data_IF_286817732942
#
_entry.id   IF_286817732942
#
_cell.length_a   1.000
_cell.length_b   1.000
_cell.length_c   1.000
_cell.angle_alpha   90.00
_cell.angle_beta   90.00
_cell.angle_gamma   90.00
#
_symmetry.space_group_name_H-M   'P 1'
#
loop_
_entity.id
_entity.type
_entity.pdbx_description
1 polymer ?
#
# COMPACT_ATOMS: atom_id res chain seq x y z
N UNK A 1 57.41 -51.88 -15.30
CA UNK A 1 57.10 -50.27 -15.09
C UNK A 1 56.58 -49.35 -16.51
N UNK A 2 56.26 -48.01 -16.26
CA UNK A 2 55.35 -47.79 -15.40
C UNK A 2 53.98 -48.05 -15.86
N UNK A 3 53.10 -46.82 -15.09
CA UNK A 3 51.93 -46.36 -14.62
C UNK A 3 51.29 -46.40 -16.26
N UNK A 4 49.81 -46.47 -15.80
CA UNK A 4 48.93 -44.95 -16.09
C UNK A 4 47.43 -45.48 -15.86
N UNK A 5 47.14 -44.87 -14.48
CA UNK A 5 45.35 -45.27 -14.08
C UNK A 5 44.70 -44.07 -14.48
N UNK A 6 44.04 -44.12 -15.44
CA UNK A 6 42.60 -43.24 -15.54
C UNK A 6 41.75 -43.42 -14.34
N UNK A 7 41.84 -42.26 -13.50
CA UNK A 7 41.23 -42.15 -12.72
C UNK A 7 40.47 -40.43 -13.18
N UNK A 8 39.34 -40.60 -13.52
CA UNK A 8 38.69 -39.32 -13.90
C UNK A 8 37.79 -38.99 -12.53
N UNK A 9 38.52 -37.86 -11.90
CA UNK A 9 37.15 -37.72 -10.72
C UNK A 9 36.61 -36.19 -11.30
N UNK A 10 35.25 -37.09 -11.94
CA UNK A 10 34.16 -36.30 -11.56
C UNK A 10 33.59 -35.59 -10.72
N UNK A 11 34.59 -34.16 -10.46
CA UNK A 11 34.21 -33.56 -9.33
C UNK A 11 32.31 -33.43 -9.14
N UNK A 12 32.05 -34.36 -8.36
CA UNK A 12 30.48 -34.41 -7.79
C UNK A 12 30.32 -32.96 -7.13
N UNK A 13 30.04 -32.18 -8.00
CA UNK A 13 29.64 -30.42 -7.52
C UNK A 13 28.10 -31.00 -6.85
N UNK A 14 28.61 -31.20 -5.38
CA UNK A 14 27.44 -31.55 -4.61
C UNK A 14 26.13 -30.72 -5.00
N UNK A 15 24.73 -31.69 -4.87
CA UNK A 15 23.77 -30.72 -5.40
C UNK A 15 23.25 -30.12 -4.09
N UNK A 16 23.88 -30.58 -2.46
CA UNK A 16 23.87 -29.31 -1.50
C UNK A 16 24.71 -27.60 -1.94
N UNK A 17 25.80 -28.13 -2.57
CA UNK A 17 26.30 -26.76 -2.81
C UNK A 17 24.95 -26.14 -3.96
N UNK A 18 24.22 -26.18 -5.00
CA UNK A 18 24.26 -26.12 -6.08
C UNK A 18 22.28 -25.73 -5.58
N UNK A 19 22.05 -26.15 -4.76
CA UNK A 19 20.84 -25.58 -3.46
C UNK A 19 21.01 -24.95 -2.45
N UNK A 20 22.29 -24.70 -1.98
CA UNK A 20 22.52 -23.32 -1.34
C UNK A 20 22.53 -22.31 -2.35
N UNK A 21 23.71 -22.39 -3.03
CA UNK A 21 23.92 -21.19 -4.25
C UNK A 21 22.37 -20.87 -4.91
N UNK A 22 21.65 -21.64 -5.33
CA UNK A 22 20.23 -21.45 -5.97
C UNK A 22 19.51 -20.71 -4.26
N UNK A 23 19.01 -20.89 -3.19
CA UNK A 23 19.00 -20.42 -2.16
C UNK A 23 19.59 -18.87 -1.99
N UNK A 24 20.91 -18.83 -2.05
CA UNK A 24 21.55 -17.70 -2.09
C UNK A 24 21.26 -17.04 -3.12
N UNK A 25 21.19 -17.13 -4.03
CA UNK A 25 20.63 -16.32 -5.44
C UNK A 25 19.38 -15.81 -5.62
N UNK A 26 18.87 -16.65 -4.94
CA UNK A 26 17.45 -16.25 -5.14
C UNK A 26 16.81 -15.25 -3.44
N UNK A 27 17.52 -14.80 -2.64
CA UNK A 27 17.80 -14.14 -1.34
C UNK A 27 18.35 -12.86 -1.93
N UNK A 28 19.53 -13.32 -2.97
CA UNK A 28 20.21 -11.74 -3.63
C UNK A 28 18.82 -10.99 -4.02
N UNK A 29 18.26 -12.22 -5.55
CA UNK A 29 17.56 -11.35 -6.52
C UNK A 29 16.00 -11.02 -5.68
N UNK A 30 16.17 -11.46 -4.54
CA UNK A 30 14.88 -10.79 -3.75
C UNK A 30 15.47 -9.54 -3.25
N UNK A 31 16.49 -9.77 -2.21
CA UNK A 31 16.81 -7.88 -1.84
C UNK A 31 17.27 -6.96 -3.39
N UNK A 32 18.16 -7.74 -4.80
CA UNK A 32 18.15 -6.52 -5.04
C UNK A 32 17.39 -6.53 -6.03
N UNK A 33 16.26 -6.81 -6.19
CA UNK A 33 15.07 -6.27 -7.19
C UNK A 33 13.51 -6.20 -6.93
N UNK A 34 13.72 -6.01 -5.40
CA UNK A 34 12.54 -5.93 -4.25
C UNK A 34 11.51 -4.51 -4.99
N UNK A 35 10.58 -4.71 -5.35
CA UNK A 35 9.69 -3.34 -5.93
C UNK A 35 8.89 -3.59 -4.79
N UNK A 36 8.58 -1.93 -4.31
CA UNK A 36 7.65 -1.56 -3.55
C UNK A 36 5.92 -2.03 -3.81
N UNK A 37 5.47 -2.56 -5.16
CA UNK A 37 4.53 -3.31 -5.29
C UNK A 37 4.74 -4.75 -5.54
N UNK A 38 5.88 -5.20 -5.18
CA UNK A 38 5.62 -6.55 -4.73
C UNK A 38 5.08 -6.91 -3.24
N UNK A 39 5.96 -5.98 -2.70
CA UNK A 39 5.91 -5.73 -0.99
C UNK A 39 3.88 -5.34 -0.89
N UNK A 40 3.83 -4.71 -1.43
CA UNK A 40 2.20 -4.37 -1.40
C UNK A 40 1.34 -4.76 -1.80
N UNK A 41 1.40 -5.83 -2.51
CA UNK A 41 0.92 -6.67 -3.20
C UNK A 41 0.97 -8.30 -2.64
N UNK A 42 1.77 -8.42 -1.53
CA UNK A 42 1.96 -9.29 -0.68
C UNK A 42 2.88 -10.69 -1.18
N UNK A 43 3.14 -10.06 -2.55
CA UNK A 43 4.02 -11.20 -3.50
C UNK A 43 5.54 -11.59 -3.56
N UNK A 44 6.21 -10.37 -2.21
CA UNK A 44 7.28 -10.60 -1.92
C UNK A 44 8.06 -11.89 -0.87
N UNK A 45 8.98 -12.31 -1.57
CA UNK A 45 9.19 -13.29 -0.02
C UNK A 45 9.86 -12.90 1.16
N UNK A 46 9.73 -13.49 2.51
CA UNK A 46 10.13 -13.21 3.28
C UNK A 46 11.82 -12.81 3.39
N UNK A 47 12.30 -11.93 4.73
CA UNK A 47 11.69 -11.02 5.48
C UNK A 47 10.37 -9.45 4.61
N UNK A 48 10.61 -9.67 3.59
CA UNK A 48 9.95 -8.37 3.04
C UNK A 48 8.53 -8.53 2.50
N UNK A 49 7.78 -9.40 3.59
CA UNK A 49 6.15 -9.35 3.07
C UNK A 49 5.85 -8.17 3.75
N UNK A 50 4.25 -8.02 2.93
CA UNK A 50 3.36 -6.71 3.68
C UNK A 50 3.37 -6.82 5.16
N UNK A 51 3.25 -8.00 5.91
CA UNK A 51 3.12 -7.70 7.37
C UNK A 51 4.36 -7.44 8.16
N UNK A 52 5.41 -7.76 7.37
CA UNK A 52 6.77 -7.30 8.04
C UNK A 52 7.04 -5.70 7.47
N UNK A 53 6.53 -5.33 6.27
CA UNK A 53 6.50 -3.71 5.94
C UNK A 53 5.74 -3.13 7.09
N UNK A 54 4.28 -3.48 6.93
CA UNK A 54 3.33 -2.79 8.05
C UNK A 54 3.92 -3.27 9.20
N UNK A 55 4.90 -3.89 9.68
CA UNK A 55 5.36 -3.24 11.17
C UNK A 55 6.50 -2.66 11.48
N UNK A 56 7.56 -3.07 10.57
CA UNK A 56 8.59 -2.22 10.21
C UNK A 56 7.79 -0.23 10.28
N UNK A 57 6.59 -0.25 9.63
CA UNK A 57 6.10 1.40 9.60
C UNK A 57 5.70 1.65 10.88
N UNK A 58 5.16 0.54 11.32
CA UNK A 58 4.34 0.93 12.47
C UNK A 58 5.60 1.55 13.92
N UNK A 59 6.66 0.52 13.90
CA UNK A 59 8.09 1.16 14.36
C UNK A 59 8.77 2.10 13.65
N UNK A 60 8.47 2.83 12.43
CA UNK A 60 8.80 4.24 12.47
C UNK A 60 7.81 5.22 12.49
N UNK A 61 6.66 4.53 13.22
CA UNK A 61 5.50 5.97 12.87
C UNK A 61 5.10 6.51 11.47
N UNK A 62 5.06 5.39 10.69
CA UNK A 62 4.59 6.00 9.49
C UNK A 62 3.63 4.86 8.60
N UNK A 63 3.18 4.08 9.30
CA UNK A 63 2.04 3.20 9.39
C UNK A 63 1.17 4.26 8.78
N UNK A 64 0.37 4.86 9.33
CA UNK A 64 -0.67 5.93 9.38
C UNK A 64 -0.37 6.19 7.77
N UNK A 65 0.74 6.95 7.18
CA UNK A 65 0.77 7.13 5.60
C UNK A 65 -0.19 6.07 4.64
N UNK A 66 0.21 4.87 4.82
CA UNK A 66 0.11 3.62 4.15
C UNK A 66 -1.36 3.51 4.25
N UNK A 67 -2.38 3.41 5.22
CA UNK A 67 -3.42 3.09 5.38
C UNK A 67 -4.11 4.71 5.61
N UNK A 68 -3.55 5.79 5.57
CA UNK A 68 -4.48 6.93 4.55
C UNK A 68 -4.75 6.80 3.32
N UNK A 69 -3.16 6.33 2.66
CA UNK A 69 -3.58 5.57 1.57
C UNK A 69 -4.83 4.66 1.01
N UNK A 70 -4.63 3.54 1.80
CA UNK A 70 -5.89 2.33 1.66
C UNK A 70 -6.99 3.13 2.19
N UNK A 71 -7.23 4.25 2.73
CA UNK A 71 -8.83 4.61 2.90
C UNK A 71 -9.10 5.63 2.25
N UNK A 72 -8.19 6.01 1.31
CA UNK A 72 -8.54 7.05 0.55
C UNK A 72 -8.65 6.33 -1.16
N UNK A 73 -8.00 5.16 -1.44
CA UNK A 73 -8.62 3.98 -2.03
C UNK A 73 -9.72 3.46 -2.31
N UNK A 74 -10.00 3.28 -1.39
CA UNK A 74 -11.22 2.49 -0.57
C UNK A 74 -12.59 3.90 -0.78
N UNK A 75 -12.36 5.42 -0.05
CA UNK A 75 -13.46 5.79 -1.09
C UNK A 75 -13.46 6.03 -2.02
N UNK A 76 -12.31 6.35 -3.17
CA UNK A 76 -12.41 6.59 -4.57
C UNK A 76 -13.23 4.93 -4.76
N UNK A 77 -13.06 4.22 -4.76
CA UNK A 77 -13.82 2.88 -5.15
C UNK A 77 -15.16 2.95 -5.25
N UNK A 78 -15.64 3.21 -3.69
CA UNK A 78 -16.73 3.68 -3.02
C UNK A 78 -17.76 4.63 -3.98
N UNK A 79 -16.98 5.58 -4.43
CA UNK A 79 -17.81 6.80 -4.98
C UNK A 79 -17.77 6.25 -6.71
N UNK A 80 -16.49 5.66 -7.26
CA UNK A 80 -17.51 5.05 -8.32
C UNK A 80 -18.81 4.48 -8.50
N UNK A 81 -18.62 3.16 -7.89
CA UNK A 81 -20.01 2.24 -7.28
C UNK A 81 -21.29 3.28 -7.04
N UNK A 82 -20.93 4.37 -6.47
CA UNK A 82 -21.99 5.38 -6.13
C UNK A 82 -22.47 6.30 -7.55
N UNK A 83 -21.61 6.37 -8.18
CA UNK A 83 -21.87 6.84 -10.00
C UNK A 83 -22.37 5.80 -10.77
N UNK A 84 -21.70 5.00 -10.86
CA UNK A 84 -22.18 3.71 -11.69
C UNK A 84 -23.42 3.23 -11.19
N UNK A 85 -24.22 3.46 -10.00
CA UNK A 85 -25.78 3.34 -9.56
C UNK A 85 -26.22 4.36 -9.55
N UNK A 86 -26.01 5.52 -9.73
CA UNK A 86 -26.63 6.93 -9.68
C UNK A 86 -26.87 7.08 -11.56
N UNK A 87 -26.39 6.66 -12.38
CA UNK A 87 -26.89 6.77 -13.97
C UNK A 87 -27.79 5.94 -13.82
N UNK A 88 -27.66 4.56 -13.23
CA UNK A 88 -29.18 4.05 -13.23
C UNK A 88 -30.51 3.90 -12.51
N UNK A 89 -30.50 5.24 -11.67
CA UNK A 89 -31.21 5.82 -10.97
C UNK A 89 -31.71 7.35 -10.81
N UNK A 90 -32.36 7.94 -11.03
CA UNK A 90 -32.46 9.03 -11.00
C UNK A 90 -32.94 9.89 -9.38
N UNK A 91 -33.12 9.19 -8.69
CA UNK A 91 -32.89 9.37 -7.07
C UNK A 91 -31.67 8.65 -6.33
N UNK A 92 -30.81 9.49 -6.35
CA UNK A 92 -29.55 9.54 -5.72
C UNK A 92 -28.60 10.33 -4.38
N UNK A 93 -28.97 11.57 -4.58
CA UNK A 93 -28.13 12.71 -3.97
C UNK A 93 -29.26 12.33 -2.14
N UNK A 94 -29.83 11.34 -1.77
CA UNK A 94 -29.86 10.48 -0.51
C UNK A 94 -30.12 9.27 -0.55
N UNK A 95 -29.39 8.71 -1.43
CA UNK A 95 -29.23 7.16 -1.03
C UNK A 95 -28.08 6.33 -0.01
N UNK A 96 -28.60 5.94 1.07
CA UNK A 96 -27.97 5.18 1.97
C UNK A 96 -26.18 5.18 1.55
N UNK A 97 -26.05 4.80 0.17
CA UNK A 97 -24.50 4.55 0.15
C UNK A 97 -24.29 6.39 -0.08
N UNK A 98 -24.65 7.26 -0.58
CA UNK A 98 -24.10 8.44 -0.69
C UNK A 98 -23.99 8.61 0.66
N UNK A 99 -24.64 8.51 1.64
CA UNK A 99 -24.70 9.32 3.33
C UNK A 99 -23.72 8.31 3.92
N UNK A 100 -23.67 6.89 3.40
CA UNK A 100 -22.08 6.37 3.96
C UNK A 100 -20.65 6.63 3.48
N UNK A 101 -21.02 7.02 2.37
CA UNK A 101 -19.89 7.51 1.53
C UNK A 101 -19.41 9.04 2.45
N UNK A 102 -20.51 10.17 2.49
CA UNK A 102 -19.95 11.01 3.36
C UNK A 102 -19.29 10.61 4.66
N UNK A 103 -19.99 9.60 5.35
CA UNK A 103 -19.30 9.36 6.72
C UNK A 103 -18.06 8.92 6.63
N UNK A 104 -17.94 8.11 5.27
CA UNK A 104 -16.28 7.51 5.48
C UNK A 104 -15.61 8.55 5.34
N UNK A 105 -16.22 9.63 4.26
CA UNK A 105 -14.83 10.80 4.49
C UNK A 105 -14.75 12.00 5.82
N UNK A 106 -15.59 11.59 5.96
CA UNK A 106 -15.63 12.13 7.63
C UNK A 106 -14.46 11.37 8.73
N UNK A 107 -14.76 10.25 8.70
CA UNK A 107 -13.77 9.82 9.50
C UNK A 107 -12.61 9.43 8.61
N UNK A 108 -12.45 10.04 7.62
CA UNK A 108 -10.76 10.40 7.22
C UNK A 108 -10.68 11.19 7.61
N UNK A 109 -11.14 12.57 7.70
CA UNK A 109 -10.76 13.71 8.28
C UNK A 109 -10.60 13.76 9.54
N UNK A 110 -11.28 12.79 10.22
CA UNK A 110 -10.72 12.40 12.13
C UNK A 110 -9.83 11.50 12.09
N UNK A 111 -9.48 10.80 11.84
CA UNK A 111 -8.25 9.39 11.86
C UNK A 111 -7.37 10.73 11.45
N UNK A 112 -7.30 11.22 10.29
CA UNK A 112 -5.82 11.38 9.58
C UNK A 112 -5.32 12.77 9.41
N UNK A 113 -6.36 13.69 9.08
CA UNK A 113 -6.35 15.22 8.80
C UNK A 113 -6.16 16.21 9.90
N UNK A 114 -6.98 15.96 10.77
CA UNK A 114 -7.90 16.95 11.89
C UNK A 114 -6.05 17.10 12.45
N UNK A 115 -5.83 18.32 13.02
CA UNK A 115 -4.76 18.53 13.66
C UNK A 115 -5.01 17.78 15.36
N UNK A 116 -4.01 17.16 15.62
CA UNK A 116 -3.70 16.31 16.93
C UNK A 116 -4.69 15.35 17.11
N UNK A 117 -4.91 14.26 15.47
CA UNK A 117 -5.67 12.81 15.23
C UNK A 117 -4.50 12.64 15.46
N UNK A 118 -4.53 10.86 16.67
CA UNK A 118 -4.21 10.27 16.62
C UNK A 118 -3.33 9.28 15.97
N UNK A 119 -3.78 9.49 14.29
CA UNK A 119 -3.02 9.24 13.12
C UNK A 119 -2.69 10.61 12.09
N UNK A 120 -2.85 11.53 12.74
CA UNK A 120 -2.50 12.82 11.54
C UNK A 120 -1.13 12.58 10.73
N UNK A 121 -1.78 12.34 9.60
CA UNK A 121 0.03 12.45 8.63
C UNK A 121 0.66 13.93 8.28
N UNK A 122 1.14 13.61 8.04
CA UNK A 122 2.13 14.64 8.03
C UNK A 122 1.72 15.72 6.43
N UNK A 123 0.46 16.82 6.75
CA UNK A 123 0.42 17.50 5.33
C UNK A 123 0.94 19.08 5.10
N UNK A 124 1.03 19.42 4.61
CA UNK A 124 1.10 21.12 4.20
C UNK A 124 -0.28 21.87 4.68
N UNK A 125 0.03 23.09 5.51
CA UNK A 125 -1.20 23.90 5.93
C UNK A 125 -2.16 23.86 4.39
N UNK A 126 -1.58 24.26 3.63
CA UNK A 126 -2.56 24.29 2.56
C UNK A 126 -3.32 23.24 2.02
N UNK A 127 -3.00 22.13 2.52
CA UNK A 127 -3.81 20.84 1.52
C UNK A 127 -4.54 20.45 2.67
N UNK A 128 -4.12 20.72 3.97
CA UNK A 128 -4.90 20.37 5.18
C UNK A 128 -6.20 21.25 5.53
N UNK A 129 -5.88 22.45 5.10
CA UNK A 129 -7.03 23.12 4.80
C UNK A 129 -8.13 23.07 4.20
N UNK A 130 -7.84 22.71 2.85
CA UNK A 130 -8.46 22.61 1.64
C UNK A 130 -9.33 21.01 1.71
N UNK A 131 -8.74 20.29 2.74
CA UNK A 131 -9.64 19.29 3.10
C UNK A 131 -10.57 19.09 3.55
N UNK A 132 -10.26 20.03 4.94
CA UNK A 132 -11.04 20.46 5.81
C UNK A 132 -12.53 21.44 5.76
N UNK A 133 -12.46 22.15 5.01
CA UNK A 133 -13.78 22.94 3.59
C UNK A 133 -14.98 21.97 3.71
N UNK A 134 -14.46 20.24 3.21
CA UNK A 134 -15.60 19.75 2.81
C UNK A 134 -16.29 18.31 4.28
N UNK A 135 -15.72 19.20 5.50
CA UNK A 135 -15.70 18.10 6.50
C UNK A 135 -17.41 18.24 6.56
N UNK A 136 -18.54 19.42 6.59
CA UNK A 136 -19.77 19.47 6.92
C UNK A 136 -20.43 18.64 5.92
N UNK A 137 -19.69 18.66 4.31
CA UNK A 137 -20.56 18.68 3.30
C UNK A 137 -21.81 17.50 3.13
N UNK A 138 -23.01 17.36 2.99
CA UNK A 138 -23.76 16.71 3.06
C UNK A 138 -23.54 15.82 1.60
N UNK A 139 -22.72 16.13 0.52
CA UNK A 139 -23.04 15.23 -0.66
C UNK A 139 -21.45 15.05 -0.77
N UNK A 140 -20.42 13.54 -0.79
CA UNK A 140 -19.63 12.95 -0.69
C UNK A 140 -18.45 13.72 -1.73
N UNK A 141 -17.37 14.57 -1.39
CA UNK A 141 -16.86 15.14 -2.30
C UNK A 141 -15.84 14.05 -3.04
N UNK A 142 -15.72 14.67 -4.31
CA UNK A 142 -15.23 14.15 -5.44
C UNK A 142 -13.75 13.55 -5.18
N UNK A 143 -13.39 12.20 -5.46
CA UNK A 143 -12.47 11.57 -5.01
C UNK A 143 -10.52 12.06 -5.00
N UNK A 144 -10.71 12.91 -6.33
CA UNK A 144 -9.38 13.89 -6.43
C UNK A 144 -9.47 15.06 -5.52
N UNK A 145 -10.40 15.20 -4.69
CA UNK A 145 -9.83 16.04 -3.21
C UNK A 145 -9.09 15.57 -2.49
N UNK A 146 -8.85 14.35 -2.12
CA UNK A 146 -8.00 13.76 -1.66
C UNK A 146 -6.12 13.58 -2.10
N UNK A 147 -6.44 14.11 -3.33
CA UNK A 147 -4.98 13.61 -4.81
C UNK A 147 -3.85 13.94 -4.10
N UNK A 148 -3.79 15.54 -3.41
CA UNK A 148 -2.73 16.78 -3.23
C UNK A 148 -2.58 16.33 -1.76
N UNK A 149 -3.09 15.34 -1.31
CA UNK A 149 -3.03 14.72 0.47
C UNK A 149 -1.68 13.37 -0.09
N UNK A 150 -2.19 12.50 -0.57
CA UNK A 150 -1.85 11.55 -1.50
C UNK A 150 -0.86 11.35 -1.99
N UNK A 151 -0.46 12.21 -2.58
CA UNK A 151 0.66 12.86 -3.55
C UNK A 151 1.79 12.96 -2.22
N UNK A 152 1.70 14.26 -1.48
CA UNK A 152 2.35 14.84 -0.35
C UNK A 152 3.00 13.29 0.18
N UNK A 153 2.59 12.55 0.62
CA UNK A 153 3.13 11.14 1.31
C UNK A 153 4.12 10.44 0.21
N UNK A 154 4.14 10.66 -0.94
CA UNK A 154 4.81 9.70 -1.72
C UNK A 154 6.13 10.50 -2.43
N UNK A 155 6.19 12.02 -1.65
CA UNK A 155 7.45 12.66 -2.11
C UNK A 155 8.08 13.37 -0.77
#
# INVERSE_FOLDING_TARGET
MPSSGSNDPSIGVSETSTMLNNLRARSYRAAWGLTLDEVLNNTAPPPYTLSAFREFLSQNHCLENLEFILEAKRYREGYKSLVESAEKSIETTNSTASINLSKLYQLLLEAYILPGAAREVNLSVNVRDTLLRHKNMSKPPLPETLAPAVKNIHT
#
